data_IF_021294327842
#
_entry.id   IF_021294327842
#
_cell.length_a   1.000
_cell.length_b   1.000
_cell.length_c   1.000
_cell.angle_alpha   90.00
_cell.angle_beta   90.00
_cell.angle_gamma   90.00
#
_symmetry.space_group_name_H-M   'P 1'
#
loop_
_entity.id
_entity.type
_entity.pdbx_description
1 polymer ?
#
# COMPACT_ATOMS: atom_id res chain seq x y z
N UNK A 1 0.39 2.67 5.12
CA UNK A 1 -0.25 2.14 6.29
C UNK A 1 -0.59 0.68 6.25
N UNK A 2 -1.24 0.90 5.59
CA UNK A 2 -1.71 -1.14 6.03
C UNK A 2 -0.69 -2.24 5.98
N UNK A 3 0.40 -2.49 4.90
CA UNK A 3 1.39 -2.75 5.18
C UNK A 3 2.63 -2.77 6.27
N UNK A 4 2.35 -1.66 6.69
CA UNK A 4 3.31 -1.14 8.21
C UNK A 4 2.68 -1.83 9.05
N UNK A 5 1.10 -1.81 9.01
CA UNK A 5 0.61 -2.13 10.11
C UNK A 5 0.57 -3.90 10.29
N UNK A 6 0.62 -4.35 9.66
CA UNK A 6 0.16 -5.82 9.43
C UNK A 6 1.79 -6.30 9.74
N UNK A 7 3.25 -5.64 9.13
CA UNK A 7 4.37 -6.26 9.28
C UNK A 7 4.62 -6.05 11.02
N UNK A 8 4.14 -4.76 11.41
CA UNK A 8 3.96 -3.94 13.22
C UNK A 8 3.27 -5.23 13.67
N UNK A 9 2.07 -5.72 13.32
CA UNK A 9 1.63 -7.12 14.15
C UNK A 9 2.07 -8.04 14.19
N UNK A 10 2.37 -8.66 12.99
CA UNK A 10 3.39 -10.00 12.93
C UNK A 10 4.48 -9.69 13.63
N UNK A 11 5.46 -8.89 14.00
CA UNK A 11 6.50 -8.29 14.26
C UNK A 11 6.20 -8.56 16.38
N UNK A 12 4.92 -7.79 16.76
CA UNK A 12 4.09 -7.96 17.60
C UNK A 12 4.54 -9.21 18.21
N UNK A 13 3.43 -10.19 17.59
CA UNK A 13 2.94 -11.08 17.81
C UNK A 13 4.16 -12.56 17.73
N UNK A 14 5.58 -12.61 17.08
CA UNK A 14 6.65 -12.96 17.01
C UNK A 14 7.26 -12.24 18.36
N UNK A 15 7.63 -11.76 18.85
CA UNK A 15 8.17 -11.02 19.87
C UNK A 15 7.50 -11.47 20.82
N UNK A 16 6.10 -11.94 21.41
CA UNK A 16 5.53 -11.82 22.68
C UNK A 16 5.10 -13.86 22.63
N UNK A 17 5.94 -14.47 21.32
CA UNK A 17 6.35 -16.00 21.44
C UNK A 17 4.34 -16.95 21.32
N UNK A 18 3.32 -16.00 20.88
CA UNK A 18 2.30 -16.45 21.13
C UNK A 18 1.52 -16.74 19.76
N UNK A 19 2.14 -17.98 19.20
CA UNK A 19 1.22 -18.51 18.08
C UNK A 19 -0.53 -18.27 18.04
N UNK A 20 -0.73 -17.68 18.83
CA UNK A 20 -2.53 -17.48 18.38
C UNK A 20 -2.64 -16.04 18.42
N UNK A 21 -1.52 -15.01 18.96
CA UNK A 21 -1.75 -13.76 18.49
C UNK A 21 -1.26 -13.11 16.77
N UNK A 22 -0.08 -14.05 16.58
CA UNK A 22 -0.20 -14.06 15.09
C UNK A 22 -1.19 -14.67 13.97
N UNK A 23 -1.89 -15.78 14.71
CA UNK A 23 -2.64 -15.94 14.06
C UNK A 23 -3.90 -15.24 13.57
N UNK A 24 -4.65 -14.46 15.01
CA UNK A 24 -5.21 -13.45 15.40
C UNK A 24 -5.21 -11.93 14.15
N UNK A 25 -3.80 -11.70 14.24
CA UNK A 25 -3.32 -10.28 13.43
C UNK A 25 -3.32 -11.26 11.90
N UNK A 26 -2.86 -11.93 11.37
CA UNK A 26 -3.38 -12.88 9.91
C UNK A 26 -4.64 -12.79 9.68
N UNK A 27 -5.74 -13.38 10.39
CA UNK A 27 -6.82 -13.01 10.36
C UNK A 27 -7.68 -11.86 9.81
N UNK A 28 -7.39 -10.87 11.28
CA UNK A 28 -7.65 -9.62 10.54
C UNK A 28 -6.97 -8.69 9.54
N UNK A 29 -5.80 -9.43 8.99
CA UNK A 29 -5.20 -8.85 7.54
C UNK A 29 -5.88 -9.51 6.30
N UNK A 30 -6.66 -10.45 6.27
CA UNK A 30 -7.42 -11.31 5.49
C UNK A 30 -8.74 -10.74 5.90
N UNK A 31 -9.27 -10.44 6.90
CA UNK A 31 -10.75 -9.98 6.70
C UNK A 31 -10.81 -8.19 6.63
N UNK A 32 -9.36 -7.44 6.82
CA UNK A 32 -9.44 -5.96 5.92
C UNK A 32 -9.53 -6.09 4.44
N UNK A 33 -8.60 -7.81 4.14
CA UNK A 33 -7.96 -7.47 2.90
C UNK A 33 -9.53 -7.65 1.95
N UNK A 34 -10.51 -8.88 2.13
CA UNK A 34 -11.86 -8.82 1.74
C UNK A 34 -13.05 -8.05 2.01
N UNK A 35 -13.13 -7.16 3.26
CA UNK A 35 -14.19 -6.32 3.29
C UNK A 35 -14.04 -4.93 3.33
N UNK A 36 -13.20 -4.49 3.66
CA UNK A 36 -12.43 -3.24 4.27
C UNK A 36 -11.94 -2.55 2.96
N UNK A 37 -10.91 -2.87 2.61
CA UNK A 37 -10.80 -2.86 1.16
C UNK A 37 -11.27 -2.65 0.25
N UNK A 38 -12.30 -3.61 -0.27
CA UNK A 38 -13.17 -3.59 -1.54
C UNK A 38 -14.17 -2.46 -1.65
N UNK A 39 -14.79 -1.90 -0.23
CA UNK A 39 -15.76 -0.83 -0.07
C UNK A 39 -14.63 0.11 0.09
N UNK A 40 -13.88 0.41 0.27
CA UNK A 40 -12.28 1.83 0.13
C UNK A 40 -12.31 1.89 -1.21
N UNK A 41 -12.08 0.95 -1.86
CA UNK A 41 -11.53 0.79 -3.46
C UNK A 41 -13.14 1.04 -4.27
N UNK A 42 -14.19 0.96 -3.77
CA UNK A 42 -15.40 1.13 -4.43
C UNK A 42 -15.61 2.63 -3.82
N UNK A 43 -15.54 3.21 -2.76
CA UNK A 43 -15.37 4.75 -2.77
C UNK A 43 -14.39 5.67 -3.70
N UNK A 44 -13.52 5.36 -3.29
CA UNK A 44 -12.18 5.81 -3.78
C UNK A 44 -12.58 5.80 -5.76
N UNK A 45 -13.34 4.77 -6.48
CA UNK A 45 -13.85 4.63 -7.61
C UNK A 45 -14.63 5.45 -7.82
N UNK A 46 -15.60 5.92 -7.20
CA UNK A 46 -17.04 6.80 -6.84
C UNK A 46 -16.25 8.17 -6.71
N UNK A 47 -15.28 8.71 -5.84
CA UNK A 47 -14.85 9.85 -6.11
C UNK A 47 -14.28 10.52 -6.78
N UNK A 48 -13.23 9.37 -7.44
CA UNK A 48 -11.92 9.95 -8.71
C UNK A 48 -11.94 9.07 -9.70
N UNK A 49 -13.11 8.48 -9.91
CA UNK A 49 -13.12 8.11 -11.33
C UNK A 49 -12.08 7.25 -11.78
N UNK A 50 -11.70 7.59 -13.23
CA UNK A 50 -10.70 7.22 -13.89
C UNK A 50 -9.14 7.56 -13.77
N UNK A 51 -9.07 8.49 -12.97
CA UNK A 51 -7.75 8.88 -12.42
C UNK A 51 -7.56 8.14 -11.20
N UNK A 52 -8.33 7.36 -10.11
CA UNK A 52 -7.82 6.38 -9.28
C UNK A 52 -7.82 5.28 -9.99
N UNK A 53 -8.59 4.90 -11.54
CA UNK A 53 -8.09 3.50 -12.10
C UNK A 53 -6.70 3.51 -12.31
N UNK A 54 -6.31 4.63 -12.76
CA UNK A 54 -4.73 4.55 -13.44
C UNK A 54 -3.82 5.00 -12.01
N UNK A 55 -4.31 5.59 -11.53
CA UNK A 55 -3.30 5.00 -9.84
C UNK A 55 -3.06 4.00 -9.01
N UNK A 56 -4.19 3.05 -9.48
CA UNK A 56 -4.29 1.73 -9.42
C UNK A 56 -3.33 0.77 -10.02
N UNK A 57 -3.41 1.26 -11.36
CA UNK A 57 -2.21 0.19 -12.06
C UNK A 57 -1.25 1.00 -12.14
N UNK A 58 -0.60 1.77 -11.31
CA UNK A 58 0.50 2.28 -11.11
C UNK A 58 1.40 1.93 -9.88
N UNK A 59 0.10 2.10 -8.74
CA UNK A 59 0.71 1.89 -7.03
C UNK A 59 0.23 0.48 -6.91
N UNK A 60 1.48 -0.54 -6.80
CA UNK A 60 0.92 -1.45 -5.75
C UNK A 60 0.38 -1.69 -4.57
N UNK A 61 -0.46 -2.04 -3.97
CA UNK A 61 -1.12 -2.62 -2.65
C UNK A 61 0.44 -2.63 -2.09
N UNK A 62 0.87 -3.68 -1.70
CA UNK A 62 1.76 -4.57 -0.66
C UNK A 62 3.03 -4.26 -0.86
N UNK A 63 3.35 -3.33 -2.05
CA UNK A 63 4.87 -3.42 -2.48
C UNK A 63 5.36 -1.74 -3.09
N UNK A 64 6.65 -1.27 -2.37
CA UNK A 64 6.27 0.02 -3.08
C UNK A 64 7.05 0.49 -3.90
N UNK A 65 6.50 1.06 -5.18
CA UNK A 65 6.37 1.43 -6.15
C UNK A 65 7.01 2.40 -6.14
N UNK A 66 8.72 1.79 -6.82
CA UNK A 66 9.69 3.55 -6.76
C UNK A 66 9.80 3.74 -8.43
N UNK A 67 8.96 4.87 -8.25
CA UNK A 67 8.71 5.69 -9.42
C UNK A 67 10.59 6.11 -9.44
N UNK A 68 10.99 5.58 -10.71
CA UNK A 68 12.36 6.17 -11.52
C UNK A 68 12.13 7.67 -11.91
N UNK A 69 12.77 8.50 -11.06
CA UNK A 69 12.17 9.91 -11.47
C UNK A 69 13.60 10.28 -12.01
N UNK A 70 12.97 10.15 -13.71
CA UNK A 70 14.03 10.48 -14.68
C UNK A 70 14.22 12.25 -14.87
N UNK A 71 14.89 12.89 -13.51
CA UNK A 71 14.82 14.30 -13.71
C UNK A 71 16.44 14.70 -13.38
N UNK A 72 17.55 13.91 -14.43
CA UNK A 72 18.83 14.19 -14.37
C UNK A 72 19.53 14.03 -15.59
N UNK A 73 18.86 14.44 -16.58
CA UNK A 73 19.08 14.17 -17.99
C UNK A 73 18.48 15.32 -19.10
N UNK A 74 17.85 16.54 -18.44
CA UNK A 74 18.09 17.63 -19.02
C UNK A 74 18.92 18.01 -19.05
N UNK A 75 20.03 18.71 -20.05
CA UNK A 75 21.16 19.18 -19.80
C UNK A 75 20.53 20.58 -20.48
N UNK A 76 19.97 21.46 -19.66
CA UNK A 76 19.91 22.86 -20.46
C UNK A 76 21.03 23.74 -19.96
N UNK A 77 21.85 23.92 -21.14
CA UNK A 77 22.39 24.71 -20.63
C UNK A 77 22.29 25.80 -20.49
N UNK A 78 22.41 26.69 -19.50
CA UNK A 78 22.04 28.07 -18.64
C UNK A 78 22.96 29.25 -19.35
N UNK A 79 22.66 29.70 -21.00
CA UNK A 79 23.36 30.57 -21.59
C UNK A 79 21.90 31.31 -22.30
N UNK A 80 21.66 32.41 -21.35
CA UNK A 80 21.14 34.10 -20.96
C UNK A 80 20.89 34.44 -19.92
#
# INVERSE_FOLDING_TARGET
>A
MALAGVLQGGAVGWLLGSSSVVGYSLAGAVVWHLFVRPIEEADLQKRFGDNYRMYQHRVRLWLPTFAINSESTLGIPRDR
#
